data_IF_270595689185
#
_entry.id   IF_270595689185
#
_cell.length_a   1.000
_cell.length_b   1.000
_cell.length_c   1.000
_cell.angle_alpha   90.00
_cell.angle_beta   90.00
_cell.angle_gamma   90.00
#
_symmetry.space_group_name_H-M   'P 1'
#
loop_
_entity.id
_entity.type
_entity.pdbx_description
1 polymer ?
#
# COMPACT_ATOMS: atom_id res chain seq x y z
N UNK A 1 -5.84 4.82 -3.19
CA UNK A 1 -5.81 3.48 -3.97
C UNK A 1 -6.61 2.74 -4.00
N UNK A 2 -6.44 1.49 -3.48
CA UNK A 2 -7.12 0.21 -2.91
C UNK A 2 -8.67 0.47 -3.42
N UNK A 3 -9.31 1.08 -2.54
CA UNK A 3 -10.26 1.52 -2.82
C UNK A 3 -10.82 2.20 -3.89
N UNK A 4 -9.84 3.05 -4.80
CA UNK A 4 -10.15 3.02 -6.34
C UNK A 4 -9.78 2.35 -7.23
N UNK A 5 -9.17 1.66 -6.80
CA UNK A 5 -8.67 0.16 -8.00
C UNK A 5 -10.00 -0.68 -7.97
N UNK A 6 -10.58 -1.57 -6.37
CA UNK A 6 -11.59 -1.96 -6.40
C UNK A 6 -13.14 -1.68 -7.20
N UNK A 7 -12.89 -0.36 -7.14
CA UNK A 7 -14.53 0.32 -7.62
C UNK A 7 -14.24 0.34 -8.76
N UNK A 8 -13.16 0.64 -9.34
CA UNK A 8 -13.04 1.11 -11.01
C UNK A 8 -12.41 0.07 -11.73
N UNK A 9 -11.75 -1.24 -11.53
CA UNK A 9 -10.90 -1.76 -12.14
C UNK A 9 -11.76 -3.17 -11.91
N UNK A 10 -11.68 -3.55 -10.58
CA UNK A 10 -11.99 -4.89 -10.12
C UNK A 10 -13.84 -4.73 -10.10
N UNK A 11 -14.33 -3.53 -10.25
CA UNK A 11 -15.84 -3.70 -10.67
C UNK A 11 -16.69 -3.82 -8.82
N UNK A 12 -15.94 -3.80 -8.11
CA UNK A 12 -16.75 -3.41 -6.86
C UNK A 12 -16.80 -1.75 -6.61
N UNK A 13 -17.99 -1.80 -6.89
CA UNK A 13 -18.74 -0.29 -7.05
C UNK A 13 -18.83 0.21 -6.03
N UNK A 14 -19.44 -0.57 -4.18
CA UNK A 14 -19.73 -0.14 -2.84
C UNK A 14 -18.18 -0.19 -2.54
N UNK A 15 -17.39 -0.88 -3.13
CA UNK A 15 -16.08 -1.19 -2.10
C UNK A 15 -15.61 0.29 -1.27
N UNK A 16 -15.12 0.09 -0.28
CA UNK A 16 -14.61 1.15 0.99
C UNK A 16 -13.98 0.96 2.22
N UNK A 17 -13.71 1.95 2.77
CA UNK A 17 -12.59 1.48 4.21
C UNK A 17 -14.01 1.65 5.03
N UNK A 18 -14.08 1.04 6.13
CA UNK A 18 -14.66 0.50 7.29
C UNK A 18 -14.79 2.09 8.13
N UNK A 19 -13.08 2.61 8.38
CA UNK A 19 -13.05 4.23 8.99
C UNK A 19 -13.65 5.17 8.13
N UNK A 20 -14.04 5.03 7.09
CA UNK A 20 -14.90 6.37 6.32
C UNK A 20 -16.57 5.86 6.12
N UNK A 21 -16.76 4.37 6.55
CA UNK A 21 -18.20 3.92 6.81
C UNK A 21 -18.46 2.63 7.38
N UNK A 22 -18.32 2.00 7.99
CA UNK A 22 -18.85 1.36 9.29
C UNK A 22 -19.64 0.24 9.04
N UNK A 23 -20.81 0.72 7.79
CA UNK A 23 -21.81 0.10 7.57
C UNK A 23 -21.87 -0.51 6.07
N UNK A 24 -20.45 0.33 5.61
CA UNK A 24 -20.46 -0.09 3.56
C UNK A 24 -20.10 -2.06 3.76
N UNK A 25 -20.64 -2.85 2.58
CA UNK A 25 -21.01 -4.15 2.22
C UNK A 25 -19.61 -4.88 2.17
N UNK A 26 -18.71 -3.69 1.12
CA UNK A 26 -17.34 -4.36 0.58
C UNK A 26 -16.36 -3.56 1.50
N UNK A 27 -15.53 -3.95 2.42
CA UNK A 27 -14.60 -3.68 2.92
C UNK A 27 -13.25 -4.01 2.67
N UNK A 28 -12.79 -3.28 1.73
CA UNK A 28 -11.63 -3.41 1.57
C UNK A 28 -10.25 -3.00 2.22
N UNK A 29 -10.52 -2.03 3.29
CA UNK A 29 -9.82 -1.41 4.29
C UNK A 29 -10.66 -2.02 4.93
N UNK A 30 -10.71 -2.64 5.97
CA UNK A 30 -10.71 -3.19 7.37
C UNK A 30 -9.95 -3.19 8.28
N UNK A 31 -10.35 -3.54 9.36
CA UNK A 31 -9.71 -4.36 10.94
C UNK A 31 -9.28 -5.67 10.20
N UNK A 32 -8.02 -6.17 10.76
CA UNK A 32 -8.23 -7.96 10.65
C UNK A 32 -8.86 -8.54 12.01
N UNK A 33 -9.45 -9.41 11.35
CA UNK A 33 -10.14 -10.53 11.82
C UNK A 33 -10.05 -10.86 13.87
N UNK A 34 -8.51 -10.56 14.12
CA UNK A 34 -8.68 -10.79 15.72
C UNK A 34 -8.08 -9.36 16.21
N UNK A 35 -8.61 -8.51 15.37
CA UNK A 35 -8.64 -6.85 16.03
C UNK A 35 -10.24 -6.60 16.46
N UNK A 36 -10.56 -6.90 17.43
CA UNK A 36 -11.89 -6.74 17.73
C UNK A 36 -11.94 -5.26 18.28
N UNK A 37 -13.13 -4.36 18.12
CA UNK A 37 -13.50 -3.05 18.76
C UNK A 37 -13.20 -3.15 20.07
N UNK A 38 -13.15 -3.79 20.61
CA UNK A 38 -13.07 -3.94 22.27
C UNK A 38 -10.95 -3.78 22.18
N UNK A 39 -10.70 -4.18 21.87
CA UNK A 39 -9.19 -4.61 21.94
C UNK A 39 -8.80 -2.76 21.30
N UNK A 40 -9.29 -2.16 20.47
CA UNK A 40 -9.13 -1.12 19.71
C UNK A 40 -8.99 -0.13 20.37
N UNK A 41 -8.97 0.21 21.98
CA UNK A 41 -9.17 1.17 22.97
C UNK A 41 -7.85 1.40 23.01
N UNK A 42 -6.81 0.12 22.84
CA UNK A 42 -5.40 0.08 23.86
C UNK A 42 -4.24 -0.37 22.77
N UNK A 43 -4.04 -0.98 22.11
CA UNK A 43 -3.32 -2.25 21.41
C UNK A 43 -3.45 -2.24 19.89
N UNK A 44 -3.93 -1.43 19.10
CA UNK A 44 -4.72 -2.28 18.13
C UNK A 44 -3.91 -1.45 16.64
N UNK A 45 -3.09 -0.29 17.18
CA UNK A 45 -2.92 0.51 16.38
C UNK A 45 -1.76 0.14 16.02
N UNK A 46 -1.00 -0.13 14.69
CA UNK A 46 0.23 -0.34 14.17
C UNK A 46 0.92 0.82 14.15
N UNK A 47 2.54 1.06 15.35
CA UNK A 47 2.49 2.34 15.62
C UNK A 47 4.39 2.03 15.96
N UNK A 48 5.11 2.68 15.06
CA UNK A 48 6.24 2.72 15.14
C UNK A 48 6.92 1.78 13.52
N UNK A 49 7.89 1.38 14.00
CA UNK A 49 9.21 0.33 12.89
C UNK A 49 7.96 -0.71 12.30
N UNK A 50 7.87 -1.01 11.15
CA UNK A 50 7.47 -2.89 11.07
C UNK A 50 8.28 -3.50 9.92
N UNK A 51 8.61 -4.34 9.73
CA UNK A 51 9.50 -4.72 8.44
C UNK A 51 8.24 -5.59 7.65
N UNK A 52 8.76 -5.11 6.40
CA UNK A 52 8.16 -5.68 5.29
C UNK A 52 8.88 -6.11 4.18
N UNK A 53 8.76 -7.43 3.72
CA UNK A 53 9.22 -8.01 2.56
C UNK A 53 8.79 -7.57 1.31
N UNK A 54 9.52 -7.02 1.18
CA UNK A 54 9.34 -6.37 -0.82
C UNK A 54 9.16 -8.05 -1.86
N UNK A 55 8.83 -7.93 -2.71
CA UNK A 55 8.43 -9.17 -3.76
C UNK A 55 9.64 -8.33 -4.91
N UNK A 56 10.33 -9.34 -5.53
CA UNK A 56 10.92 -9.56 -6.87
C UNK A 56 10.17 -8.71 -7.96
N UNK A 57 11.07 -8.09 -8.62
CA UNK A 57 10.51 -8.26 -10.05
C UNK A 57 9.56 -7.19 -10.13
N UNK A 58 9.14 -6.33 -9.02
CA UNK A 58 8.12 -4.97 -8.50
C UNK A 58 9.04 -3.77 -8.82
N UNK A 59 8.03 -2.04 -8.70
CA UNK A 59 8.87 -1.11 -8.76
C UNK A 59 8.81 -1.06 -7.10
N UNK A 60 8.60 -1.14 -6.15
CA UNK A 60 8.86 -1.13 -5.08
C UNK A 60 10.43 -1.93 -4.83
N UNK A 61 10.70 -2.73 -5.61
CA UNK A 61 12.05 -4.28 -5.88
C UNK A 61 13.32 -2.30 -6.56
N UNK A 62 12.63 -2.25 -7.37
CA UNK A 62 13.42 -1.05 -8.40
C UNK A 62 14.63 -0.15 -7.49
N UNK A 63 12.97 0.67 -6.54
CA UNK A 63 13.43 1.84 -6.21
C UNK A 63 14.11 1.57 -4.77
N UNK A 64 13.78 0.69 -3.83
CA UNK A 64 14.52 0.42 -2.80
C UNK A 64 15.83 -0.44 -2.98
N UNK A 65 15.86 -1.27 -3.55
CA UNK A 65 17.43 -2.03 -3.94
C UNK A 65 17.62 -3.96 -2.91
N UNK A 66 16.48 -3.48 -1.78
CA UNK A 66 16.95 -4.71 -1.03
C UNK A 66 15.59 -4.96 -0.40
N UNK A 67 15.47 -6.54 -0.43
CA UNK A 67 13.79 -7.26 -0.09
C UNK A 67 13.39 -6.73 0.83
N UNK A 68 14.41 -6.63 1.86
CA UNK A 68 13.57 -6.75 3.34
C UNK A 68 13.90 -4.99 4.09
N UNK A 69 13.09 -4.74 4.47
CA UNK A 69 12.32 -2.84 4.74
C UNK A 69 11.83 -2.85 5.73
N UNK A 70 12.57 -2.02 6.50
CA UNK A 70 11.60 -1.40 8.04
C UNK A 70 10.93 -0.13 7.76
N UNK A 71 10.27 0.13 7.86
CA UNK A 71 9.07 1.31 7.90
C UNK A 71 8.34 1.98 9.04
N UNK A 72 8.17 3.00 8.96
CA UNK A 72 7.54 3.31 9.66
C UNK A 72 5.13 3.20 9.96
N UNK A 73 4.92 3.22 10.55
CA UNK A 73 3.50 2.70 10.49
C UNK A 73 2.64 4.00 11.79
N UNK A 74 1.24 4.27 11.60
CA UNK A 74 0.94 4.81 12.49
C UNK A 74 -0.89 4.81 11.93
N UNK A 75 -1.35 3.47 11.55
CA UNK A 75 -2.61 3.11 11.08
C UNK A 75 -3.43 2.15 12.22
N UNK A 76 -4.65 1.94 12.08
CA UNK A 76 -4.94 0.54 12.33
C UNK A 76 -6.10 0.23 10.94
N UNK A 77 -6.37 0.70 10.19
CA UNK A 77 -6.88 -0.37 9.27
C UNK A 77 -6.40 -0.64 8.48
N UNK A 78 -6.39 -1.97 7.90
CA UNK A 78 -5.77 -2.63 6.92
C UNK A 78 -6.14 -2.93 5.66
N UNK A 79 -5.29 -3.37 4.60
CA UNK A 79 -5.43 -4.48 3.81
C UNK A 79 -6.50 -5.32 4.14
N UNK A 80 -7.84 -5.61 3.40
CA UNK A 80 -8.66 -6.71 4.02
C UNK A 80 -8.80 -7.89 2.77
N UNK A 81 -7.68 -9.44 3.57
CA UNK A 81 -7.02 -10.19 2.92
C UNK A 81 -8.48 -10.70 1.65
N UNK A 82 -9.44 -11.12 2.49
CA UNK A 82 -10.73 -11.58 1.49
C UNK A 82 -11.09 -10.81 0.21
N UNK A 83 -9.92 -10.02 -0.05
CA UNK A 83 -10.21 -8.93 -1.03
C UNK A 83 -8.67 -9.44 -2.04
N UNK A 84 -8.28 -10.10 -1.28
CA UNK A 84 -6.53 -9.76 -1.94
C UNK A 84 -6.72 -11.16 -3.23
N UNK A 85 -7.15 -11.74 -3.19
CA UNK A 85 -7.73 -13.00 -4.55
C UNK A 85 -8.28 -12.01 -5.70
N UNK A 86 -9.62 -11.13 -5.39
CA UNK A 86 -10.38 -10.30 -7.03
C UNK A 86 -9.07 -9.26 -7.23
N UNK A 87 -8.72 -8.81 -6.10
CA UNK A 87 -7.87 -7.63 -6.75
C UNK A 87 -6.95 -7.80 -7.24
N UNK A 88 -5.92 -9.38 -6.81
CA UNK A 88 -5.09 -9.33 -7.75
C UNK A 88 -5.14 -10.33 -9.26
N UNK A 89 -6.47 -10.73 -9.06
CA UNK A 89 -6.87 -11.27 -10.26
C UNK A 89 -7.09 -10.22 -11.55
N UNK A 90 -7.89 -9.35 -10.83
CA UNK A 90 -8.13 -7.88 -11.86
C UNK A 90 -6.59 -6.61 -12.31
N UNK A 91 -5.22 -7.06 -11.88
CA UNK A 91 -4.37 -6.83 -11.80
C UNK A 91 -3.67 -5.99 -10.82
N UNK A 92 -4.01 -5.97 -9.59
CA UNK A 92 -3.29 -5.46 -8.45
C UNK A 92 -2.12 -6.35 -8.21
N UNK A 93 -0.78 -5.62 -8.05
CA UNK A 93 0.22 -6.55 -7.70
C UNK A 93 0.59 -6.20 -6.38
N UNK A 94 0.70 -7.07 -5.39
CA UNK A 94 0.88 -6.96 -3.92
C UNK A 94 2.47 -7.23 -4.37
N UNK A 95 2.91 -6.13 -3.71
CA UNK A 95 4.48 -5.68 -3.78
C UNK A 95 5.14 -6.16 -2.95
N UNK A 96 4.43 -5.70 -1.47
CA UNK A 96 5.16 -5.90 0.07
C UNK A 96 4.12 -6.36 0.91
N UNK A 97 4.88 -7.74 1.87
CA UNK A 97 3.77 -8.01 2.35
C UNK A 97 4.96 -8.20 3.90
N UNK A 98 3.83 -8.00 5.49
CA UNK A 98 4.46 -8.62 6.63
C UNK A 98 5.46 -9.74 6.00
N UNK A 99 6.71 -10.50 7.54
CA UNK A 99 7.46 -11.32 6.80
C UNK A 99 6.91 -12.13 6.75
N UNK A 100 5.55 -12.70 7.41
CA UNK A 100 4.86 -14.40 7.41
C UNK A 100 3.34 -14.34 5.85
N UNK A 101 4.07 -12.90 5.40
CA UNK A 101 2.79 -12.92 4.40
C UNK A 101 1.36 -12.30 4.38
N UNK A 102 1.28 -12.20 5.68
CA UNK A 102 -0.04 -12.03 5.77
C UNK A 102 -0.69 -10.47 5.42
N UNK A 103 -0.15 -9.51 6.21
CA UNK A 103 -0.62 -8.21 6.30
C UNK A 103 0.01 -7.30 4.90
N UNK A 104 -0.54 -6.94 4.08
CA UNK A 104 -0.42 -6.42 2.55
C UNK A 104 -0.23 -5.03 3.39
N UNK A 105 1.60 -4.68 2.81
CA UNK A 105 2.01 -3.39 3.04
C UNK A 105 2.12 -2.48 1.99
N UNK A 106 2.38 -2.83 0.60
CA UNK A 106 2.46 -2.00 -0.74
C UNK A 106 1.55 -2.66 -1.88
N UNK A 107 1.02 -2.00 -2.34
CA UNK A 107 0.66 -2.24 -4.09
C UNK A 107 1.05 -1.41 -4.83
N UNK A 108 0.81 -1.92 -6.29
CA UNK A 108 1.19 -1.01 -7.07
C UNK A 108 0.87 -1.69 -8.22
N UNK A 109 0.50 -0.99 -9.40
CA UNK A 109 -0.47 -1.23 -11.05
C UNK A 109 0.49 -1.14 -11.65
N UNK A 110 0.79 -2.23 -12.28
CA UNK A 110 2.14 -2.70 -13.39
C UNK A 110 2.10 -1.64 -14.82
N UNK A 111 0.90 -1.48 -15.28
CA UNK A 111 0.15 -0.65 -16.58
C UNK A 111 0.72 1.06 -16.13
N UNK A 112 1.13 1.25 -15.21
CA UNK A 112 1.40 2.93 -14.92
C UNK A 112 2.69 2.98 -14.84
N UNK A 113 3.38 3.77 -15.36
CA UNK A 113 5.01 4.00 -14.97
C UNK A 113 5.33 4.48 -14.03
N UNK A 114 4.38 4.82 -12.84
CA UNK A 114 5.29 5.01 -11.70
C UNK A 114 3.56 5.06 -10.74
N UNK A 115 2.82 3.67 -10.24
CA UNK A 115 1.99 3.82 -9.37
C UNK A 115 2.31 2.74 -8.25
N UNK A 116 2.43 3.14 -6.88
CA UNK A 116 2.81 2.43 -5.57
C UNK A 116 2.48 3.11 -4.46
N UNK A 117 1.70 1.95 -3.66
CA UNK A 117 1.13 2.52 -2.27
C UNK A 117 1.18 1.71 -1.34
N UNK A 118 1.55 2.57 -0.38
CA UNK A 118 2.19 1.73 0.37
C UNK A 118 1.11 2.43 1.83
N UNK A 119 1.22 1.56 2.97
CA UNK A 119 0.34 1.38 4.37
C UNK A 119 1.21 2.60 5.53
N UNK A 120 2.67 2.61 5.13
CA UNK A 120 3.50 2.79 5.86
C UNK A 120 3.50 4.40 5.41
N UNK A 121 4.31 5.15 6.36
CA UNK A 121 4.65 6.94 6.26
C UNK A 121 6.12 6.69 5.66
N UNK A 122 6.37 7.42 4.69
CA UNK A 122 8.10 7.30 3.72
C UNK A 122 8.04 8.58 4.14
N UNK A 123 7.73 9.73 4.47
CA UNK A 123 7.91 11.04 5.20
C UNK A 123 8.88 11.05 6.56
N UNK A 124 8.20 9.77 7.13
CA UNK A 124 9.18 9.79 8.13
C UNK A 124 10.77 9.45 8.62
N UNK A 125 10.85 8.65 7.36
CA UNK A 125 12.28 8.23 6.93
C UNK A 125 12.61 9.23 5.92
N UNK A 126 12.10 10.00 5.37
CA UNK A 126 12.81 11.06 4.50
C UNK A 126 13.73 11.75 5.15
N UNK A 127 14.98 12.42 4.27
CA UNK A 127 15.35 13.76 4.94
C UNK A 127 16.06 14.32 3.45
N UNK A 128 16.15 15.58 3.88
CA UNK A 128 16.86 16.72 2.43
C UNK A 128 18.28 15.91 1.82
N UNK A 129 18.94 15.25 2.64
CA UNK A 129 20.47 14.73 2.10
C UNK A 129 20.16 13.34 1.86
N UNK A 130 19.12 12.71 2.18
CA UNK A 130 18.80 11.36 2.13
C UNK A 130 17.03 11.27 1.86
N UNK A 131 16.90 11.61 0.85
CA UNK A 131 15.17 11.51 0.05
C UNK A 131 14.79 9.77 0.46
N UNK A 132 13.76 9.70 0.58
CA UNK A 132 13.06 8.42 0.47
C UNK A 132 12.71 7.98 -0.79
N UNK A 133 13.27 6.30 -0.79
CA UNK A 133 13.16 6.05 -2.30
C UNK A 133 12.26 5.81 -3.12
N UNK A 134 10.64 5.65 -2.40
CA UNK A 134 9.70 6.36 -3.44
C UNK A 134 9.46 7.94 -3.64
N UNK A 135 9.90 8.60 -3.03
CA UNK A 135 10.16 10.29 -3.61
C UNK A 135 10.64 10.34 -4.24
N UNK A 136 11.86 9.92 -4.52
CA UNK A 136 13.29 9.47 -5.82
C UNK A 136 12.33 9.12 -6.62
N UNK A 137 11.56 8.20 -6.70
CA UNK A 137 11.01 7.35 -7.84
C UNK A 137 9.92 7.86 -8.87
N UNK A 138 9.39 8.98 -7.65
CA UNK A 138 7.98 9.84 -7.72
C UNK A 138 8.32 10.68 -8.84
N UNK A 139 9.27 11.43 -8.34
CA UNK A 139 9.97 12.50 -8.86
C UNK A 139 10.89 12.17 -10.26
N UNK A 140 11.56 10.99 -10.67
CA UNK A 140 11.59 10.38 -11.36
C UNK A 140 10.93 10.30 -13.06
N UNK A 141 9.81 9.95 -12.10
CA UNK A 141 9.14 9.30 -13.25
C UNK A 141 7.90 10.26 -13.76
N UNK A 142 7.72 11.63 -12.75
CA UNK A 142 7.16 12.98 -13.29
C UNK A 142 8.13 13.44 -14.21
N UNK A 143 9.38 13.75 -13.58
CA UNK A 143 10.27 14.20 -14.94
C UNK A 143 10.51 13.30 -16.49
N UNK A 144 10.21 12.24 -16.76
CA UNK A 144 10.59 11.32 -17.83
C UNK A 144 9.54 11.79 -18.43
N UNK A 145 8.02 12.34 -17.70
CA UNK A 145 7.05 12.04 -18.75
C UNK A 145 6.37 13.87 -19.04
N UNK A 146 7.20 14.44 -18.26
CA UNK A 146 7.22 15.72 -18.76
C UNK A 146 8.18 15.88 -20.12
N UNK A 147 9.14 15.26 -20.18
CA UNK A 147 9.99 15.12 -21.23
C UNK A 147 9.04 14.66 -22.77
N UNK A 148 8.33 13.55 -22.57
CA UNK A 148 7.49 12.77 -23.11
C UNK A 148 6.54 13.59 -23.61
N UNK A 149 5.93 14.50 -23.01
CA UNK A 149 4.57 16.02 -23.16
C UNK A 149 4.64 16.58 -23.75
N UNK A 150 6.46 17.28 -24.70
CA UNK A 150 7.28 18.21 -24.92
C UNK A 150 7.66 17.90 -26.34
N UNK A 151 6.91 16.77 -27.07
CA UNK A 151 7.72 15.81 -28.22
C UNK A 151 6.54 16.04 -28.52
#
# INVERSE_FOLDING_TARGET
AVIAFARYVAGISDANSGEFDETCKNKVIGFLPDQNETVAKGGTLRLGAYPCQIKENTQMMKYYGESNISERHRHRYEFNNNYRKVLTDAGLVISGTSPDGYIVETVEIPENDFYVAVQYHPEFKSRPNRPHPLFCGLVENALKNQEKGDK
#
